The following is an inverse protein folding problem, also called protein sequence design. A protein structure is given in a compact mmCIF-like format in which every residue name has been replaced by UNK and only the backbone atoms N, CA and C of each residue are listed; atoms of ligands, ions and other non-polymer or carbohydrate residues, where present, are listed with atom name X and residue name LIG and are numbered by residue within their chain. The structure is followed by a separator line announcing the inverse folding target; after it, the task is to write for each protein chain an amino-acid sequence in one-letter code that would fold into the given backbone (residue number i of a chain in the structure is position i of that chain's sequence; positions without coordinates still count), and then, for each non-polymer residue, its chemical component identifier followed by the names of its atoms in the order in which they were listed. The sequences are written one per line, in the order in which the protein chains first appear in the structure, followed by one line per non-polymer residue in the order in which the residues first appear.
data_IF_016233074140
#
_entry.id   IF_016233074140
#
_cell.length_a   1.000
_cell.length_b   1.000
_cell.length_c   1.000
_cell.angle_alpha   90.00
_cell.angle_beta   90.00
_cell.angle_gamma   90.00
#
_symmetry.space_group_name_H-M   'P 1'
#
loop_
_entity.id
_entity.type
_entity.pdbx_description
1 polymer ?
#
# COMPACT_ATOMS: atom_id res chain seq x y z
N UNK A 1 -3.56 -12.91 41.87
CA UNK A 1 -3.55 -13.68 41.09
C UNK A 1 -3.89 -12.81 39.75
N UNK A 2 -2.65 -12.74 39.37
CA UNK A 2 -2.86 -11.75 38.10
C UNK A 2 -3.10 -12.80 36.74
N UNK A 3 -3.97 -12.64 36.08
CA UNK A 3 -4.55 -13.33 34.32
C UNK A 3 -3.64 -12.63 33.54
N UNK A 4 -2.51 -13.50 32.78
CA UNK A 4 -1.79 -12.62 32.21
C UNK A 4 -2.70 -12.46 30.70
N UNK A 5 -2.73 -11.54 30.20
CA UNK A 5 -3.20 -10.89 29.04
C UNK A 5 -2.26 -11.44 27.81
N UNK A 6 -2.17 -12.50 27.33
CA UNK A 6 -1.41 -12.72 26.12
C UNK A 6 -1.01 -11.39 25.04
N UNK A 7 0.29 -10.86 25.78
CA UNK A 7 0.87 -10.23 24.47
C UNK A 7 0.88 -10.74 22.98
N UNK A 8 -0.09 -10.58 22.32
CA UNK A 8 0.25 -10.85 21.23
C UNK A 8 1.02 -9.82 20.42
N UNK A 9 2.40 -10.53 20.08
CA UNK A 9 3.45 -9.80 19.54
C UNK A 9 3.00 -9.56 18.05
N UNK A 10 2.56 -8.48 18.25
CA UNK A 10 2.51 -7.13 16.93
C UNK A 10 4.13 -7.45 16.86
N UNK A 11 3.87 -7.76 15.30
CA UNK A 11 5.33 -7.21 14.63
C UNK A 11 5.70 -5.77 14.81
N UNK A 12 6.37 -5.69 16.04
CA UNK A 12 6.63 -3.61 16.12
C UNK A 12 7.54 -3.08 14.92
N UNK A 13 6.69 -2.29 14.42
CA UNK A 13 6.92 -1.17 13.24
C UNK A 13 6.91 -0.70 14.45
N UNK A 14 7.98 0.39 14.94
CA UNK A 14 8.92 0.73 15.96
C UNK A 14 7.74 2.17 15.65
N UNK A 15 7.05 2.80 16.93
CA UNK A 15 5.89 3.71 16.25
C UNK A 15 6.29 4.62 15.13
N UNK A 16 5.66 4.27 13.96
CA UNK A 16 5.51 5.18 13.18
C UNK A 16 4.67 6.27 13.43
N UNK A 17 5.45 7.53 13.76
CA UNK A 17 5.43 8.84 13.49
C UNK A 17 4.59 10.14 12.23
N UNK A 18 3.56 9.68 12.16
CA UNK A 18 2.73 10.13 11.04
C UNK A 18 2.57 11.20 10.92
N UNK A 19 3.02 12.27 11.80
CA UNK A 19 3.22 14.16 11.58
C UNK A 19 4.59 13.76 10.88
N UNK A 20 5.44 13.44 11.54
CA UNK A 20 7.10 13.11 11.19
C UNK A 20 6.98 12.44 9.64
N UNK A 21 6.23 11.42 9.24
CA UNK A 21 6.11 10.59 7.90
C UNK A 21 5.49 11.80 7.46
N UNK A 22 4.19 12.89 7.47
CA UNK A 22 3.59 13.84 6.74
C UNK A 22 4.24 14.84 6.43
N UNK A 23 5.79 15.55 7.45
CA UNK A 23 7.00 16.12 7.54
C UNK A 23 7.47 16.44 6.35
N UNK A 24 7.99 14.86 6.39
CA UNK A 24 8.94 14.16 5.47
C UNK A 24 8.46 14.21 4.12
N UNK A 25 7.71 13.49 3.94
CA UNK A 25 7.34 13.31 2.24
C UNK A 25 5.65 13.90 2.13
N UNK A 26 5.26 14.87 2.73
CA UNK A 26 4.05 15.72 2.37
C UNK A 26 3.16 14.73 2.33
N UNK A 27 2.38 14.38 1.64
CA UNK A 27 1.17 13.56 1.47
C UNK A 27 1.41 11.92 1.16
N UNK A 28 0.93 11.97 2.65
CA UNK A 28 1.19 10.28 2.28
C UNK A 28 0.04 9.05 2.94
N UNK A 29 -0.63 8.12 2.47
CA UNK A 29 -1.19 7.16 2.29
C UNK A 29 -1.01 6.26 3.33
N UNK A 30 -2.28 6.11 4.24
CA UNK A 30 -2.07 4.40 5.36
C UNK A 30 -2.79 3.69 3.88
N UNK A 31 -2.46 2.20 4.02
CA UNK A 31 -3.28 1.49 3.29
C UNK A 31 -2.68 -0.16 4.67
N UNK A 32 -3.89 0.08 5.10
CA UNK A 32 -4.10 -1.50 5.97
C UNK A 32 -5.11 -2.70 5.20
N UNK A 33 -4.04 -3.90 5.06
CA UNK A 33 -4.08 -5.07 4.32
C UNK A 33 -4.42 -6.27 5.12
N UNK A 34 -5.79 -6.94 5.22
CA UNK A 34 -6.03 -8.22 5.34
C UNK A 34 -6.10 -8.89 4.46
N UNK A 35 -5.80 -10.28 4.49
CA UNK A 35 -5.10 -11.45 4.12
C UNK A 35 -6.63 -12.50 4.66
N UNK A 36 -7.31 -13.03 4.19
CA UNK A 36 -8.22 -13.86 4.96
C UNK A 36 -7.61 -15.62 5.22
N UNK A 37 -6.56 -16.02 4.23
CA UNK A 37 -5.64 -17.58 4.92
C UNK A 37 -4.95 -17.12 6.18
N UNK A 38 -4.35 -15.90 6.68
CA UNK A 38 -3.80 -15.83 7.88
C UNK A 38 -4.48 -14.55 8.62
N UNK A 39 -4.65 -15.06 9.89
CA UNK A 39 -5.01 -13.71 10.37
C UNK A 39 -4.19 -12.63 10.88
N UNK A 40 -3.10 -12.36 9.88
CA UNK A 40 -2.37 -11.13 9.90
C UNK A 40 -3.05 -9.67 9.03
N UNK A 41 -2.78 -8.78 9.83
CA UNK A 41 -2.90 -7.42 9.05
C UNK A 41 -1.82 -6.51 8.82
N UNK A 42 -1.70 -6.16 7.90
CA UNK A 42 -0.08 -5.62 7.11
C UNK A 42 -0.70 -4.12 7.39
N UNK A 43 0.17 -3.07 7.73
CA UNK A 43 0.07 -1.81 7.42
C UNK A 43 1.24 -1.44 7.00
N UNK A 44 0.95 -0.28 5.50
CA UNK A 44 1.78 0.04 5.07
C UNK A 44 1.49 1.73 4.62
N UNK A 45 2.52 2.75 4.45
CA UNK A 45 2.65 3.48 3.93
C UNK A 45 3.08 4.22 2.75
N UNK A 46 2.49 4.93 1.96
CA UNK A 46 2.86 5.60 0.68
C UNK A 46 2.52 6.71 0.68
N UNK A 47 4.08 7.18 -0.27
CA UNK A 47 4.29 8.74 -0.62
C UNK A 47 3.09 8.51 -1.78
N UNK A 48 2.40 10.20 -1.98
CA UNK A 48 1.58 10.62 -3.09
C UNK A 48 2.41 9.98 -4.40
N UNK A 49 1.61 8.91 -5.33
CA UNK A 49 2.53 8.97 -6.46
C UNK A 49 2.77 9.85 -7.55
N UNK A 50 3.79 10.27 -8.00
CA UNK A 50 4.13 11.56 -8.65
C UNK A 50 3.65 10.62 -10.67
N UNK A 51 3.70 12.06 -10.94
CA UNK A 51 3.03 11.55 -12.66
C UNK A 51 4.06 10.64 -13.46
N UNK A 52 5.08 10.24 -13.22
CA UNK A 52 6.21 9.48 -14.06
C UNK A 52 6.27 8.34 -13.47
N UNK A 53 5.77 8.16 -11.90
CA UNK A 53 5.36 6.53 -11.46
C UNK A 53 4.26 5.90 -12.31
N UNK A 54 3.24 7.20 -12.34
CA UNK A 54 1.40 7.06 -12.97
C UNK A 54 2.24 5.87 -14.32
N UNK A 55 2.88 6.98 -14.83
CA UNK A 55 2.94 6.85 -16.60
C UNK A 55 3.84 6.02 -16.62
N UNK A 56 4.47 5.36 -16.08
CA UNK A 56 4.85 3.61 -16.12
C UNK A 56 4.10 2.78 -15.75
N UNK A 57 3.36 2.99 -14.44
CA UNK A 57 1.96 2.04 -14.47
C UNK A 57 1.66 1.90 -15.69
N UNK A 58 0.85 2.62 -16.31
CA UNK A 58 0.10 3.10 -17.28
C UNK A 58 0.40 2.24 -18.60
N UNK A 59 1.58 2.27 -18.95
CA UNK A 59 2.80 2.23 -19.89
C UNK A 59 2.55 0.77 -20.15
N UNK A 60 2.56 -0.04 -18.85
CA UNK A 60 3.39 -1.27 -18.62
C UNK A 60 2.48 -2.53 -18.01
N UNK A 61 1.15 -1.79 -17.74
CA UNK A 61 -0.20 -2.39 -17.11
C UNK A 61 -0.99 -3.38 -17.84
N UNK A 62 -0.56 -2.88 -19.30
CA UNK A 62 -1.78 -3.59 -20.39
C UNK A 62 -0.73 -4.63 -21.17
N UNK A 63 0.63 -4.91 -20.25
CA UNK A 63 1.65 -5.88 -20.71
C UNK A 63 2.28 -7.03 -19.77
N UNK A 64 2.07 -6.34 -19.16
CA UNK A 64 2.87 -6.68 -17.61
C UNK A 64 2.13 -6.40 -16.37
N UNK A 65 0.74 -6.60 -16.27
CA UNK A 65 0.09 -6.07 -15.05
C UNK A 65 0.41 -6.52 -13.51
N UNK A 66 0.80 -7.52 -13.46
CA UNK A 66 1.34 -8.39 -12.07
C UNK A 66 2.65 -7.01 -12.15
N UNK A 67 3.55 -6.97 -12.83
CA UNK A 67 4.62 -6.94 -12.49
C UNK A 67 4.59 -5.12 -12.29
N UNK A 68 3.97 -4.49 -13.33
CA UNK A 68 3.59 -3.09 -13.10
C UNK A 68 2.80 -2.80 -11.62
N UNK A 69 2.03 -3.69 -11.16
CA UNK A 69 1.54 -3.27 -9.94
C UNK A 69 2.30 -3.18 -8.88
N UNK A 70 3.17 -4.52 -8.95
CA UNK A 70 4.81 -4.37 -7.90
C UNK A 70 5.24 -3.57 -7.62
N UNK A 71 6.44 -2.98 -9.37
CA UNK A 71 6.89 -1.86 -9.51
C UNK A 71 5.96 -0.77 -8.98
N UNK A 72 4.79 -0.32 -9.13
CA UNK A 72 4.10 1.16 -9.14
C UNK A 72 4.20 0.84 -7.24
N UNK A 73 3.23 -0.23 -6.82
CA UNK A 73 3.91 -0.41 -5.02
C UNK A 73 5.32 -0.06 -4.73
N UNK A 74 5.79 -0.58 -5.17
CA UNK A 74 7.45 -0.23 -4.77
C UNK A 74 8.17 0.97 -4.36
N UNK A 75 7.94 1.46 -5.82
CA UNK A 75 8.43 3.12 -6.18
C UNK A 75 7.82 4.19 -4.72
N UNK A 76 6.66 3.84 -4.57
CA UNK A 76 5.54 4.56 -3.61
C UNK A 76 5.63 4.37 -2.51
N UNK A 77 5.87 3.04 -1.69
CA UNK A 77 6.00 2.86 -0.28
C UNK A 77 7.03 3.89 0.31
N UNK A 78 7.13 3.86 1.53
CA UNK A 78 7.48 5.18 2.26
C UNK A 78 9.56 4.09 2.71
N UNK A 79 10.59 5.13 2.57
CA UNK A 79 11.54 4.27 2.87
C UNK A 79 11.79 3.31 3.81
N UNK A 80 10.95 3.56 4.83
CA UNK A 80 11.31 2.90 5.93
C UNK A 80 10.75 1.84 5.98
N UNK A 81 10.01 1.28 4.87
CA UNK A 81 9.39 0.07 5.05
C UNK A 81 9.38 -0.75 3.55
N UNK A 82 10.65 0.09 2.78
CA UNK A 82 10.81 -1.11 1.61
C UNK A 82 11.28 -2.24 1.43
N UNK A 83 11.76 -2.74 2.52
CA UNK A 83 12.42 -4.10 2.59
C UNK A 83 11.15 -4.65 3.14
N UNK A 84 10.14 -4.27 4.03
CA UNK A 84 9.37 -5.25 4.81
C UNK A 84 8.31 -5.10 3.39
N UNK A 85 7.89 -4.33 2.57
CA UNK A 85 7.15 -4.45 1.99
C UNK A 85 7.57 -5.43 0.79
N UNK A 86 8.53 -5.60 0.51
CA UNK A 86 9.47 -6.59 -0.63
C UNK A 86 9.35 -7.94 -0.19
N UNK A 87 9.16 -8.18 0.92
CA UNK A 87 9.20 -9.32 2.01
C UNK A 87 7.74 -9.91 1.85
N UNK A 88 7.25 -9.24 2.50
CA UNK A 88 5.84 -9.79 2.47
C UNK A 88 5.04 -9.81 1.07
N UNK A 89 5.48 -8.90 -0.46
CA UNK A 89 4.98 -9.23 -1.27
C UNK A 89 5.71 -10.31 -2.04
N UNK A 90 6.40 -10.93 -1.44
CA UNK A 90 6.71 -12.25 -2.10
C UNK A 90 6.16 -13.83 -1.43
N UNK A 91 5.57 -13.36 -0.20
CA UNK A 91 4.70 -14.58 0.30
C UNK A 91 3.20 -14.22 -0.48
N UNK A 92 2.84 -12.66 -0.79
CA UNK A 92 1.45 -12.40 -0.68
C UNK A 92 1.33 -11.38 -1.95
N UNK A 93 1.95 -11.94 -3.30
CA UNK A 93 1.71 -10.62 -4.07
C UNK A 93 0.73 -10.17 -4.25
N UNK A 94 -0.52 -10.52 -3.73
CA UNK A 94 -1.80 -9.69 -4.21
C UNK A 94 -1.79 -8.54 -3.41
N UNK A 95 -1.11 -8.10 -2.74
CA UNK A 95 -1.03 -7.09 -1.96
C UNK A 95 -0.71 -5.82 -2.74
N UNK A 96 0.14 -6.15 -3.61
CA UNK A 96 1.09 -5.65 -4.61
C UNK A 96 -0.20 -4.73 -5.20
N UNK A 97 -1.41 -5.62 -5.82
CA UNK A 97 -1.95 -4.97 -6.92
C UNK A 97 -3.07 -4.20 -5.81
N UNK A 98 -3.81 -5.02 -4.88
CA UNK A 98 -4.89 -4.07 -4.27
C UNK A 98 -4.18 -3.26 -3.82
N UNK A 99 -3.23 -2.63 -3.09
CA UNK A 99 -2.29 -1.45 -2.93
C UNK A 99 -2.15 -0.53 -4.41
N UNK A 100 -1.63 -1.23 -5.16
CA UNK A 100 -2.15 -0.21 -6.42
C UNK A 100 -3.09 0.08 -6.80
N UNK A 101 -4.19 -0.31 -7.20
CA UNK A 101 -5.41 -0.49 -6.83
C UNK A 101 -5.91 0.75 -6.25
N UNK A 102 -6.04 0.87 -4.96
CA UNK A 102 -6.12 1.64 -3.87
C UNK A 102 -5.54 3.09 -4.19
N UNK A 103 -3.90 3.25 -4.28
CA UNK A 103 -3.02 4.54 -4.76
C UNK A 103 -3.90 5.01 -6.36
N UNK A 104 -3.86 4.34 -6.91
CA UNK A 104 -4.81 4.74 -8.06
C UNK A 104 -6.26 5.65 -8.03
N UNK A 105 -6.79 5.22 -6.96
CA UNK A 105 -8.31 5.40 -6.48
C UNK A 105 -7.96 6.35 -5.91
N UNK A 106 -6.68 7.27 -4.92
CA UNK A 106 -6.33 8.08 -4.48
C UNK A 106 -6.38 9.34 -5.37
N UNK A 107 -5.39 9.17 -6.73
CA UNK A 107 -5.01 9.72 -7.69
C UNK A 107 -7.11 9.76 -8.75
N UNK A 108 -7.60 9.36 -8.29
CA UNK A 108 -9.20 9.86 -9.21
C UNK A 108 -9.50 8.69 -10.23
N UNK A 109 -8.58 7.37 -10.22
CA UNK A 109 -9.08 6.68 -11.07
C UNK A 109 -10.36 5.31 -9.99
N UNK A 110 -11.29 6.04 -10.24
CA UNK A 110 -12.12 5.41 -9.37
C UNK A 110 -13.54 5.16 -9.89
N UNK A 111 -14.42 4.05 -9.73
CA UNK A 111 -15.35 3.16 -10.75
C UNK A 111 -16.24 4.33 -10.26
N UNK A 112 -16.41 5.20 -9.20
CA UNK A 112 -17.76 6.01 -8.21
C UNK A 112 -18.17 7.50 -9.43
N UNK A 113 -18.53 7.13 -10.73
CA UNK A 113 -19.14 7.90 -11.55
C UNK A 113 -20.44 7.86 -12.07
N UNK A 114 -21.04 8.87 -11.74
CA UNK A 114 -22.78 8.96 -12.45
C UNK A 114 -23.00 9.20 -13.78
N UNK A 115 -23.49 8.71 -14.61
CA UNK A 115 -23.53 8.86 -16.17
C UNK A 115 -25.82 9.84 -16.02
N UNK A 116 -25.80 10.56 -16.49
CA UNK A 116 -27.04 10.54 -17.21
C UNK A 116 -27.00 11.07 -18.64
N UNK A 117 -27.98 10.18 -18.90
CA UNK A 117 -28.03 10.40 -20.47
C UNK A 117 -29.40 11.93 -20.54
N UNK A 118 -28.96 12.82 -21.46
CA UNK A 118 -30.31 14.19 -21.85
C UNK A 118 -30.78 13.46 -23.17
#
# INVERSE_FOLDING_TARGET
MQEIIEEKEDLKIGVIDEENLKAKYGKVYKVEVEIEDISEEFTFYFKAPNSASLNRYIKNASKKHLQAGIDFAQENVIEEQIEQFKNTIKDYVGISQMVATKLLGFLGFTDNVTAKKL
#
